data_IF_117117871065
#
_entry.id   IF_117117871065
#
_cell.length_a   1.000
_cell.length_b   1.000
_cell.length_c   1.000
_cell.angle_alpha   90.00
_cell.angle_beta   90.00
_cell.angle_gamma   90.00
#
_symmetry.space_group_name_H-M   'P 1'
#
loop_
_entity.id
_entity.type
_entity.pdbx_description
1 polymer ?
#
# COMPACT_ATOMS: atom_id res chain seq x y z
N UNK A 1 -11.26 -14.88 26.04
CA UNK A 1 -10.57 -15.55 24.83
C UNK A 1 -8.84 -15.11 24.57
N UNK A 2 -8.04 -15.86 24.74
CA UNK A 2 -6.61 -15.37 24.26
C UNK A 2 -6.77 -15.40 22.98
N UNK A 3 -6.56 -15.08 21.93
CA UNK A 3 -6.96 -15.29 20.24
C UNK A 3 -5.20 -14.69 20.23
N UNK A 4 -4.42 -15.75 20.18
CA UNK A 4 -2.90 -15.67 19.36
C UNK A 4 -2.92 -15.80 18.09
N UNK A 5 -2.29 -15.19 17.05
CA UNK A 5 -1.83 -15.78 15.50
C UNK A 5 -0.43 -16.34 15.93
N UNK A 6 0.07 -17.01 14.95
CA UNK A 6 1.41 -17.93 15.05
C UNK A 6 2.32 -16.47 15.12
N UNK A 7 3.84 -16.92 15.38
CA UNK A 7 4.59 -16.10 16.08
C UNK A 7 5.50 -15.25 14.98
N UNK A 8 4.95 -16.41 13.66
CA UNK A 8 5.67 -15.86 12.22
C UNK A 8 5.10 -15.43 11.15
N UNK A 9 3.34 -15.14 12.07
CA UNK A 9 2.45 -13.56 11.39
C UNK A 9 2.90 -12.36 11.11
N UNK A 10 2.97 -11.81 9.77
CA UNK A 10 3.47 -10.62 9.43
C UNK A 10 2.11 -9.83 9.00
N UNK A 11 2.10 -8.85 8.99
CA UNK A 11 1.37 -7.72 8.19
C UNK A 11 1.92 -7.95 6.65
N UNK A 12 0.55 -8.14 5.51
CA UNK A 12 1.53 -8.29 4.09
C UNK A 12 1.49 -6.75 3.27
N UNK A 13 0.43 -6.47 3.68
CA UNK A 13 -0.65 -5.04 3.02
C UNK A 13 -1.41 -4.53 3.25
N UNK A 14 -1.75 -2.78 3.03
CA UNK A 14 -2.75 -2.18 3.38
C UNK A 14 -3.95 -2.04 2.14
N UNK A 15 -5.01 -2.33 2.24
CA UNK A 15 -5.56 -1.04 1.20
C UNK A 15 -6.44 -0.04 1.65
N UNK A 16 -6.54 1.16 1.08
CA UNK A 16 -6.90 2.25 1.83
C UNK A 16 -7.61 2.75 0.69
N UNK A 17 -9.26 2.81 1.30
CA UNK A 17 -10.13 4.04 0.15
C UNK A 17 -9.85 5.42 0.21
N UNK A 18 -9.36 5.73 -0.94
CA UNK A 18 -9.26 7.12 -0.65
C UNK A 18 -10.57 8.02 -1.24
N UNK A 19 -10.32 9.17 -1.20
CA UNK A 19 -11.15 10.33 -1.89
C UNK A 19 -10.76 10.85 -3.56
N UNK A 20 -9.28 10.75 -3.38
CA UNK A 20 -8.85 11.26 -4.45
C UNK A 20 -6.82 10.82 -4.35
N UNK A 21 -7.09 9.94 -5.53
CA UNK A 21 -6.04 8.82 -5.73
C UNK A 21 -4.55 9.75 -6.17
N UNK A 22 -4.80 11.04 -7.05
CA UNK A 22 -3.51 11.90 -7.60
C UNK A 22 -3.25 12.24 -5.91
N UNK A 23 -3.65 13.27 -5.38
CA UNK A 23 -3.55 13.43 -3.93
C UNK A 23 -2.78 12.32 -3.12
N UNK A 24 -3.40 11.20 -3.21
CA UNK A 24 -3.13 10.30 -2.28
C UNK A 24 -1.27 9.93 -3.17
N UNK A 25 -1.04 9.59 -4.31
CA UNK A 25 0.22 9.54 -5.00
C UNK A 25 0.89 10.95 -4.28
N UNK A 26 0.43 11.85 -4.39
CA UNK A 26 1.59 13.40 -3.83
C UNK A 26 2.07 13.00 -2.25
N UNK A 27 1.63 12.08 -1.83
CA UNK A 27 1.97 12.00 -0.61
C UNK A 27 2.76 10.75 -0.60
N UNK A 28 2.36 9.60 -0.81
CA UNK A 28 2.97 7.77 -0.77
C UNK A 28 3.97 8.11 -1.96
N UNK A 29 4.00 8.60 -2.90
CA UNK A 29 5.10 8.66 -4.25
C UNK A 29 6.20 9.54 -3.62
N UNK A 30 5.53 10.97 -3.59
CA UNK A 30 6.38 12.18 -4.17
C UNK A 30 7.03 12.97 -2.98
N UNK A 31 6.37 12.29 -1.40
CA UNK A 31 6.74 13.00 0.04
C UNK A 31 7.59 11.63 0.64
N UNK A 32 6.92 10.70 0.58
CA UNK A 32 7.34 9.16 1.28
C UNK A 32 8.26 8.60 0.30
N UNK A 33 8.20 8.66 -1.01
CA UNK A 33 9.20 7.90 -1.95
C UNK A 33 8.98 6.54 -2.24
N UNK A 34 7.54 6.10 -1.90
CA UNK A 34 7.31 4.64 -2.33
C UNK A 34 7.13 4.60 -3.80
N UNK A 35 6.86 3.59 -4.62
CA UNK A 35 7.59 3.68 -6.53
C UNK A 35 5.95 3.00 -6.42
N UNK A 36 5.16 3.57 -7.71
CA UNK A 36 3.91 2.69 -8.28
C UNK A 36 4.85 1.48 -8.44
N UNK A 37 4.00 0.45 -8.52
CA UNK A 37 4.24 -1.41 -9.03
C UNK A 37 3.40 -1.32 -9.78
N UNK A 38 1.93 -1.21 -9.65
CA UNK A 38 0.61 -1.47 -10.73
C UNK A 38 -0.56 0.12 -10.48
N UNK A 39 -0.78 0.47 -11.73
CA UNK A 39 -1.98 1.59 -11.96
C UNK A 39 -3.25 1.17 -12.97
N UNK A 40 -4.00 0.67 -11.97
CA UNK A 40 -5.18 0.85 -12.99
C UNK A 40 -6.37 1.87 -13.08
N UNK A 41 -6.26 2.52 -13.99
CA UNK A 41 -6.93 3.72 -13.90
C UNK A 41 -6.90 4.44 -13.23
N UNK A 42 -8.73 4.62 -12.71
CA UNK A 42 -8.99 5.45 -11.82
C UNK A 42 -9.70 4.57 -10.84
N UNK A 43 -9.51 3.62 -10.85
CA UNK A 43 -9.81 2.42 -9.60
C UNK A 43 -9.30 2.33 -8.37
N UNK A 44 -7.64 2.04 -8.69
CA UNK A 44 -6.38 2.10 -7.76
C UNK A 44 -5.28 1.84 -7.97
N UNK A 45 -4.32 1.92 -7.32
CA UNK A 45 -2.98 2.60 -7.44
C UNK A 45 -1.93 1.94 -6.49
N UNK A 46 -1.23 0.71 -6.86
CA UNK A 46 -0.38 -0.11 -5.79
C UNK A 46 1.26 0.70 -5.67
N UNK A 47 1.35 0.09 -4.61
CA UNK A 47 3.02 1.40 -4.68
C UNK A 47 3.48 0.40 -3.19
N UNK A 48 5.22 0.42 -3.74
CA UNK A 48 5.89 -0.36 -2.68
C UNK A 48 7.20 0.41 -2.54
N UNK A 49 8.40 -0.18 -1.27
CA UNK A 49 9.35 0.44 -1.42
C UNK A 49 10.06 -0.94 -1.04
N UNK A 50 11.89 -0.72 -1.71
CA UNK A 50 12.15 -2.35 -1.63
C UNK A 50 12.30 -3.32 -2.67
N UNK A 51 11.25 -3.21 -3.66
CA UNK A 51 10.78 -3.76 -4.66
C UNK A 51 9.95 -5.05 -4.16
N UNK A 52 9.50 -4.87 -3.41
CA UNK A 52 7.97 -5.78 -2.66
C UNK A 52 6.99 -5.80 -3.84
N UNK A 53 6.39 -6.85 -3.63
CA UNK A 53 4.88 -7.03 -4.60
C UNK A 53 4.09 -5.57 -4.60
N UNK A 54 3.54 -5.72 -3.32
CA UNK A 54 2.96 -3.86 -2.92
C UNK A 54 2.69 -3.88 -1.01
N UNK A 55 2.80 -2.51 -0.84
CA UNK A 55 2.38 -2.20 0.43
C UNK A 55 1.00 -1.79 0.57
N UNK A 56 1.07 -0.89 0.02
CA UNK A 56 -0.05 0.42 -0.69
C UNK A 56 -1.17 0.02 -1.62
N UNK A 57 -2.01 -0.11 -1.41
CA UNK A 57 -3.29 -0.72 -2.70
C UNK A 57 -4.51 0.40 -2.37
#
# INVERSE_FOLDING_TARGET
MDYKVPPATRIGHVHLKVADIEKALEFYRDILGFEITQWYGDAAVFLSAGGYHHHIG
#
